data_IF_167846214530
#
_entry.id   IF_167846214530
#
_cell.length_a   1.000
_cell.length_b   1.000
_cell.length_c   1.000
_cell.angle_alpha   90.00
_cell.angle_beta   90.00
_cell.angle_gamma   90.00
#
_symmetry.space_group_name_H-M   'P 1'
#
loop_
_entity.id
_entity.type
_entity.pdbx_description
1 polymer ?
#
# COMPACT_ATOMS: atom_id res chain seq x y z
N UNK A 1 26.03 4.79 4.53
CA UNK A 1 24.48 5.76 4.51
C UNK A 1 23.99 5.20 5.77
N UNK A 2 23.62 6.26 6.51
CA UNK A 2 21.92 6.04 7.95
C UNK A 2 20.57 6.65 6.72
N UNK A 3 19.82 5.39 7.37
CA UNK A 3 18.80 6.06 7.19
C UNK A 3 17.90 7.31 7.96
N UNK A 4 17.80 8.43 7.09
CA UNK A 4 16.95 9.44 7.62
C UNK A 4 15.49 9.61 7.52
N UNK A 5 14.93 9.52 8.67
CA UNK A 5 13.46 9.21 8.35
C UNK A 5 12.54 10.72 8.68
N UNK A 6 11.61 10.64 7.60
CA UNK A 6 11.00 12.16 7.42
C UNK A 6 10.08 11.99 8.92
N UNK A 7 9.33 13.24 9.32
CA UNK A 7 8.80 13.89 10.55
C UNK A 7 7.01 13.50 10.17
N UNK A 8 6.50 13.17 10.66
CA UNK A 8 5.04 12.97 10.59
C UNK A 8 4.33 13.78 11.86
N UNK A 9 3.08 14.13 10.96
CA UNK A 9 2.05 14.75 12.52
C UNK A 9 2.14 13.72 13.64
N UNK A 10 1.68 14.22 14.55
CA UNK A 10 1.03 13.28 15.81
C UNK A 10 0.15 13.16 15.42
N UNK A 11 -0.63 13.23 14.87
CA UNK A 11 -2.48 12.86 13.94
C UNK A 11 -2.26 11.42 13.32
N UNK A 12 -1.14 11.45 12.66
CA UNK A 12 -0.72 10.56 11.43
C UNK A 12 -0.12 9.42 12.59
N UNK A 13 0.77 9.74 13.76
CA UNK A 13 1.55 8.65 14.72
C UNK A 13 0.00 7.95 15.31
N UNK A 14 -0.85 8.77 15.77
CA UNK A 14 -1.80 8.23 16.03
C UNK A 14 -2.82 7.75 15.85
N UNK A 15 -2.93 7.68 14.04
CA UNK A 15 -3.39 6.93 13.38
C UNK A 15 -2.68 5.35 13.02
N UNK A 16 -1.46 5.55 12.55
CA UNK A 16 -0.28 4.23 12.61
C UNK A 16 -0.79 3.30 13.80
N UNK A 17 -0.41 3.82 15.08
CA UNK A 17 -1.05 3.01 16.27
C UNK A 17 -2.41 2.20 16.36
N UNK A 18 -3.24 3.03 15.96
CA UNK A 18 -4.82 2.55 16.09
C UNK A 18 -4.65 1.47 14.40
N UNK A 19 -4.52 1.97 13.75
CA UNK A 19 -4.71 0.90 12.78
C UNK A 19 -3.59 -0.47 12.65
N UNK A 20 -2.58 0.07 13.94
CA UNK A 20 -1.87 -1.41 13.81
C UNK A 20 -2.81 -2.68 14.58
N UNK A 21 -3.41 -1.61 15.96
CA UNK A 21 -4.12 -2.47 16.62
C UNK A 21 -5.32 -3.67 15.84
N UNK A 22 -5.88 -2.45 14.90
CA UNK A 22 -7.02 -3.45 13.83
C UNK A 22 -6.25 -4.47 12.86
N UNK A 23 -5.11 -4.08 12.65
CA UNK A 23 -4.75 -5.00 11.99
C UNK A 23 -4.04 -6.47 12.27
N UNK A 24 -3.94 -6.59 13.54
CA UNK A 24 -3.47 -7.48 14.52
C UNK A 24 -4.97 -8.12 14.95
N UNK A 25 -5.80 -7.38 14.93
CA UNK A 25 -7.58 -7.94 15.23
C UNK A 25 -7.84 -9.00 13.63
N UNK A 26 -7.55 -8.16 12.81
CA UNK A 26 -8.36 -9.08 11.48
C UNK A 26 -7.24 -10.28 11.05
N UNK A 27 -5.89 -9.91 10.88
CA UNK A 27 -4.70 -11.10 10.48
C UNK A 27 -5.14 -12.11 11.42
N UNK A 28 -4.83 -12.04 12.93
CA UNK A 28 -5.37 -13.23 13.51
C UNK A 28 -6.67 -13.93 13.68
N UNK A 29 -8.14 -13.15 12.83
CA UNK A 29 -9.29 -13.46 13.10
C UNK A 29 -9.44 -14.21 11.73
N UNK A 30 -8.56 -13.73 10.73
CA UNK A 30 -8.57 -14.61 8.86
C UNK A 30 -7.20 -15.56 9.18
N UNK A 31 -6.85 -15.50 9.59
CA UNK A 31 -5.32 -16.30 9.47
C UNK A 31 -4.80 -16.29 8.22
N UNK A 32 -5.04 -14.48 8.15
CA UNK A 32 -3.93 -13.88 6.66
C UNK A 32 -2.52 -13.93 6.66
N UNK A 33 -1.90 -14.16 7.69
CA UNK A 33 -0.53 -13.63 8.50
C UNK A 33 0.36 -13.69 6.77
N UNK A 34 0.31 -14.50 6.16
CA UNK A 34 1.40 -15.03 5.00
C UNK A 34 1.30 -14.45 3.58
N UNK A 35 -0.18 -14.08 3.72
CA UNK A 35 -0.41 -13.14 2.57
C UNK A 35 -0.04 -11.51 2.62
N UNK A 36 -0.53 -11.46 3.78
CA UNK A 36 -0.20 -10.15 4.54
C UNK A 36 1.50 -9.71 4.29
N UNK A 37 2.09 -10.71 4.97
CA UNK A 37 3.53 -10.59 4.50
C UNK A 37 3.68 -10.20 2.88
N UNK A 38 3.30 -11.65 2.03
CA UNK A 38 3.46 -11.93 1.14
C UNK A 38 3.20 -10.30 0.32
N UNK A 39 2.09 -9.40 0.50
CA UNK A 39 1.82 -8.40 -0.04
C UNK A 39 3.04 -7.26 0.20
N UNK A 40 3.89 -7.22 1.72
CA UNK A 40 4.06 -6.21 1.91
C UNK A 40 5.36 -6.61 1.05
N UNK A 41 6.13 -7.84 0.89
CA UNK A 41 7.33 -8.58 -0.08
C UNK A 41 6.99 -7.67 -1.22
N UNK A 42 6.33 -8.43 -1.86
CA UNK A 42 5.87 -7.67 -3.78
C UNK A 42 5.69 -6.37 -3.32
N UNK A 43 5.12 -5.87 -2.49
CA UNK A 43 5.52 -4.22 -2.89
C UNK A 43 6.36 -3.72 -2.74
N UNK A 44 7.19 -3.95 -2.00
CA UNK A 44 8.95 -3.79 -1.76
C UNK A 44 9.84 -4.06 -2.75
N UNK A 45 9.85 -5.59 -3.29
CA UNK A 45 10.71 -6.05 -3.70
C UNK A 45 10.94 -5.53 -5.67
N UNK A 46 10.11 -4.91 -5.71
CA UNK A 46 10.02 -4.01 -7.26
C UNK A 46 11.18 -2.72 -7.13
N UNK A 47 11.72 -2.22 -6.18
CA UNK A 47 12.84 -1.09 -5.87
C UNK A 47 13.97 -1.68 -6.77
N UNK A 48 14.06 -0.66 -7.76
CA UNK A 48 15.66 -1.06 -8.43
C UNK A 48 16.55 0.34 -8.06
N UNK A 49 17.75 -0.45 -7.67
CA UNK A 49 18.60 0.77 -7.07
C UNK A 49 18.89 1.71 -8.40
N UNK A 50 19.10 1.25 -9.13
CA UNK A 50 19.80 2.07 -10.10
C UNK A 50 19.08 3.63 -10.67
N UNK A 51 17.94 3.00 -11.25
CA UNK A 51 16.44 4.20 -11.39
C UNK A 51 15.92 4.68 -10.84
N UNK A 52 15.91 4.02 -9.18
CA UNK A 52 15.13 4.58 -7.94
C UNK A 52 14.13 4.74 -7.90
N UNK A 53 13.66 3.69 -8.98
CA UNK A 53 12.06 3.69 -9.06
C UNK A 53 11.45 2.39 -8.53
N UNK A 54 10.19 2.37 -8.52
CA UNK A 54 8.76 1.52 -7.64
C UNK A 54 9.75 0.86 -6.51
N UNK A 55 8.97 0.12 -5.47
CA UNK A 55 9.11 -0.18 -3.93
C UNK A 55 7.93 0.03 -3.64
N UNK A 56 8.18 0.30 -1.87
CA UNK A 56 7.07 0.18 -1.12
C UNK A 56 6.56 1.38 -1.05
N UNK A 57 5.89 1.88 -2.21
CA UNK A 57 5.25 3.17 -2.69
C UNK A 57 3.41 3.49 -2.55
N UNK A 58 3.21 2.16 -2.40
CA UNK A 58 1.61 2.37 -2.07
C UNK A 58 1.36 1.35 -3.84
N UNK A 59 1.79 1.46 -5.00
CA UNK A 59 1.20 1.14 -6.23
C UNK A 59 0.49 -0.03 -6.28
N UNK A 60 0.78 -1.19 -5.42
CA UNK A 60 0.57 -2.64 -5.23
C UNK A 60 -1.39 -2.24 -5.01
N UNK A 61 -1.38 -1.25 -4.95
CA UNK A 61 -3.40 -0.59 -4.84
C UNK A 61 -4.03 -0.64 -6.18
N UNK A 62 -3.35 -0.35 -7.15
CA UNK A 62 -3.88 0.07 -8.77
C UNK A 62 -3.74 -1.45 -9.22
N UNK A 63 -5.05 -1.72 -9.93
CA UNK A 63 -5.42 -3.00 -11.10
C UNK A 63 -4.11 -3.40 -11.67
N UNK A 64 -3.33 -2.39 -11.92
CA UNK A 64 -2.20 -2.44 -13.46
C UNK A 64 -1.08 -3.73 -12.89
N UNK A 65 -0.89 -2.80 -11.60
CA UNK A 65 0.04 -3.62 -10.80
C UNK A 65 -0.07 -5.05 -10.53
N UNK A 66 -1.41 -5.03 -9.88
CA UNK A 66 -2.06 -6.27 -9.23
C UNK A 66 -2.20 -7.39 -10.79
N UNK A 67 -2.14 -6.87 -11.54
CA UNK A 67 -2.63 -8.19 -12.89
C UNK A 67 -1.16 -8.95 -13.33
N UNK A 68 -0.35 -7.91 -12.77
CA UNK A 68 1.29 -8.97 -12.73
C UNK A 68 1.20 -10.48 -12.64
N UNK A 69 1.56 -11.63 -12.92
CA UNK A 69 1.36 -13.00 -12.97
C UNK A 69 1.88 -13.35 -11.46
N UNK A 70 3.06 -12.54 -11.11
CA UNK A 70 3.75 -12.60 -9.94
C UNK A 70 2.95 -12.49 -8.65
N UNK A 71 2.22 -11.34 -9.15
CA UNK A 71 0.91 -11.21 -8.04
C UNK A 71 0.19 -11.49 -7.97
N UNK A 72 -0.14 -12.42 -8.79
CA UNK A 72 -1.43 -13.14 -8.54
C UNK A 72 -2.30 -13.72 -7.33
N UNK A 73 -3.76 -13.74 -6.91
CA UNK A 73 -3.85 -14.08 -5.59
C UNK A 73 -4.14 -12.57 -4.87
N UNK A 74 -3.31 -11.52 -4.67
CA UNK A 74 -2.98 -10.50 -4.02
C UNK A 74 -4.02 -9.21 -3.72
N UNK A 75 -4.80 -9.49 -4.50
CA UNK A 75 -6.48 -8.26 -5.05
C UNK A 75 -6.98 -9.22 -3.78
N UNK A 76 -7.31 -10.58 -3.45
CA UNK A 76 -7.89 -10.71 -2.20
C UNK A 76 -7.08 -10.03 -0.50
N UNK A 77 -5.66 -9.95 -0.47
CA UNK A 77 -4.99 -8.73 0.57
C UNK A 77 -5.76 -7.91 0.55
N UNK A 78 -5.29 -7.19 -0.45
CA UNK A 78 -6.04 -5.61 -1.19
C UNK A 78 -7.56 -5.35 -0.35
N UNK A 79 -8.17 -6.35 -1.11
CA UNK A 79 -9.84 -5.99 -0.58
C UNK A 79 -9.92 -6.32 0.75
N UNK A 80 -8.96 -7.67 1.92
CA UNK A 80 -9.25 -7.16 3.20
C UNK A 80 -8.59 -5.85 3.97
N UNK A 81 -7.52 -5.83 3.65
CA UNK A 81 -7.18 -4.63 3.62
C UNK A 81 -7.76 -3.00 3.81
N UNK A 82 -8.50 -3.27 2.83
CA UNK A 82 -9.32 -2.08 2.19
C UNK A 82 -10.37 -1.60 2.97
N UNK A 83 -10.91 -2.54 3.59
CA UNK A 83 -12.03 -2.24 4.94
C UNK A 83 -11.62 -1.69 5.98
N UNK A 84 -10.36 -1.86 6.40
CA UNK A 84 -9.40 -1.02 7.72
C UNK A 84 -8.65 -0.03 6.94
N UNK A 85 -8.28 0.56 5.88
CA UNK A 85 -7.41 1.62 4.97
C UNK A 85 -8.89 2.48 4.59
N UNK A 86 -9.88 2.36 4.94
CA UNK A 86 -10.95 3.39 4.61
C UNK A 86 -11.15 4.07 6.03
N UNK A 87 -10.57 3.87 6.84
CA UNK A 87 -10.70 4.01 8.19
C UNK A 87 -9.85 4.56 8.73
N UNK A 88 -8.58 4.72 7.72
CA UNK A 88 -7.43 6.08 8.13
C UNK A 88 -7.38 6.20 6.65
N UNK A 89 -7.66 7.50 6.60
CA UNK A 89 -7.52 7.84 5.05
C UNK A 89 -6.06 8.93 5.45
N UNK A 90 -5.93 8.97 6.15
CA UNK A 90 -4.57 10.16 6.90
C UNK A 90 -3.56 9.20 6.25
N UNK A 91 -3.21 7.88 6.50
CA UNK A 91 -2.49 6.82 6.26
C UNK A 91 -2.06 6.46 4.56
N UNK A 92 -1.20 6.78 4.14
CA UNK A 92 -0.66 6.51 2.89
C UNK A 92 -0.91 4.49 2.51
N UNK A 93 -1.38 4.65 1.52
CA UNK A 93 -1.13 3.14 1.20
C UNK A 93 0.26 2.18 1.14
N UNK A 94 0.98 3.10 0.93
CA UNK A 94 2.69 2.53 1.03
C UNK A 94 2.59 2.38 2.60
N UNK A 95 2.67 3.35 3.70
CA UNK A 95 2.96 2.84 4.74
C UNK A 95 1.79 1.46 5.56
N UNK A 96 0.78 1.61 5.27
CA UNK A 96 -0.44 1.00 5.42
C UNK A 96 -0.04 -0.61 5.40
N UNK A 97 0.40 -0.94 3.75
CA UNK A 97 0.86 -2.42 3.00
C UNK A 97 1.85 -2.71 4.28
N UNK A 98 2.89 -1.87 4.37
CA UNK A 98 4.07 -2.67 5.22
C UNK A 98 3.90 -2.56 6.40
N UNK A 99 3.18 -1.87 7.17
CA UNK A 99 2.76 -2.08 8.57
C UNK A 99 1.96 -3.39 8.71
N UNK A 100 0.98 -3.75 7.62
CA UNK A 100 0.30 -4.86 7.69
C UNK A 100 1.68 -6.12 7.71
N UNK A 101 2.13 -5.88 7.13
CA UNK A 101 3.56 -6.72 6.83
C UNK A 101 4.28 -7.05 8.23
N UNK A 102 4.50 -5.95 8.76
CA UNK A 102 4.89 -5.90 10.24
C UNK A 102 4.18 -6.74 11.32
N UNK A 103 3.01 -6.19 11.21
CA UNK A 103 2.36 -6.85 12.19
C UNK A 103 2.19 -8.33 11.79
N UNK A 104 1.83 -8.90 10.64
CA UNK A 104 1.51 -10.48 10.30
C UNK A 104 2.66 -11.14 10.32
N UNK A 105 4.25 -10.78 10.46
CA UNK A 105 5.20 -10.93 11.23
C UNK A 105 5.27 -11.54 12.54
N UNK A 106 4.95 -10.01 13.61
CA UNK A 106 4.48 -10.34 14.56
C UNK A 106 3.48 -11.24 15.34
N UNK A 107 2.49 -11.10 14.35
CA UNK A 107 1.26 -11.93 14.60
C UNK A 107 1.54 -13.71 14.55
N UNK A 108 2.64 -13.46 13.96
CA UNK A 108 3.13 -15.56 13.90
C UNK A 108 3.93 -15.88 15.13
N UNK A 109 4.21 -15.06 16.29
CA UNK A 109 5.24 -14.97 17.03
C UNK A 109 6.68 -14.47 16.57
N UNK A 110 6.87 -13.94 15.28
CA UNK A 110 8.30 -13.47 14.98
C UNK A 110 8.98 -12.54 15.77
N UNK A 111 9.90 -11.43 15.33
CA UNK A 111 10.58 -10.70 16.01
C UNK A 111 9.66 -9.81 15.88
N UNK A 112 9.88 -8.66 16.53
CA UNK A 112 9.00 -6.80 16.40
C UNK A 112 9.92 -5.82 15.36
N UNK A 113 9.42 -5.82 14.03
CA UNK A 113 10.38 -5.45 13.02
C UNK A 113 10.28 -3.68 13.27
N UNK A 114 11.38 -2.94 13.85
CA UNK A 114 10.81 -1.23 13.93
C UNK A 114 10.06 -0.74 12.41
N UNK A 115 8.96 -0.44 12.74
CA UNK A 115 8.54 0.22 11.65
C UNK A 115 8.47 1.62 11.62
N UNK A 116 8.71 2.88 10.99
CA UNK A 116 8.79 4.04 10.43
C UNK A 116 7.83 4.60 9.28
N UNK A 117 7.09 5.26 10.05
CA UNK A 117 6.15 6.18 8.69
C UNK A 117 6.75 7.00 7.95
N UNK A 118 5.72 7.87 7.19
CA UNK A 118 6.34 8.38 6.09
C UNK A 118 6.35 8.40 4.32
N UNK A 119 6.11 6.52 4.08
CA UNK A 119 5.57 6.97 2.57
C UNK A 119 4.83 6.84 2.42
N UNK A 120 5.10 7.95 1.17
CA UNK A 120 4.58 8.74 -0.08
C UNK A 120 3.77 7.70 -1.02
N UNK A 121 3.08 8.05 -1.14
CA UNK A 121 2.10 7.14 -2.67
C UNK A 121 3.01 7.86 -4.14
N UNK A 122 4.08 6.64 -5.24
CA UNK A 122 4.60 6.92 -5.75
C UNK A 122 3.26 6.67 -7.01
N UNK A 123 3.03 8.03 -7.88
CA UNK A 123 2.49 7.58 -9.22
C UNK A 123 3.31 7.25 -10.26
N UNK A 124 4.08 5.71 -10.21
CA UNK A 124 4.85 5.72 -11.34
C UNK A 124 4.23 6.26 -13.14
N UNK A 125 4.86 7.17 -13.48
CA UNK A 125 4.45 8.04 -15.06
C UNK A 125 2.95 7.42 -15.54
N UNK A 126 2.38 7.51 -14.01
CA UNK A 126 0.82 7.64 -14.61
C UNK A 126 0.22 9.25 -14.98
N UNK A 127 1.28 9.38 -15.32
CA UNK A 127 0.77 10.82 -15.52
C UNK A 127 1.34 11.32 -17.30
N UNK A 128 0.07 10.52 -17.55
CA UNK A 128 -0.44 10.87 -18.87
C UNK A 128 -1.56 9.96 -19.00
N UNK A 129 -2.53 10.51 -19.38
CA UNK A 129 -4.07 9.80 -18.49
C UNK A 129 -4.64 10.26 -17.51
N UNK A 130 -4.90 10.83 -16.69
CA UNK A 130 -6.02 11.41 -16.11
C UNK A 130 -5.92 12.90 -15.43
N UNK A 131 -7.25 13.74 -16.29
CA UNK A 131 -7.81 14.82 -15.79
C UNK A 131 -6.37 16.05 -15.86
N UNK A 132 -6.88 16.85 -17.34
CA UNK A 132 -7.36 17.78 -17.93
C UNK A 132 -8.94 17.44 -18.18
N UNK A 133 -10.15 17.80 -17.54
CA UNK A 133 -11.34 17.90 -18.62
C UNK A 133 -12.22 17.33 -17.50
N UNK A 134 -12.40 17.99 -16.34
CA UNK A 134 -14.06 18.14 -15.77
C UNK A 134 -14.63 18.81 -17.03
N UNK A 135 -15.50 18.32 -18.37
CA UNK A 135 -16.71 19.15 -18.55
C UNK A 135 -17.48 18.08 -19.09
N UNK A 136 -18.60 17.79 -17.95
CA UNK A 136 -19.63 16.69 -18.46
C UNK A 136 -20.22 17.57 -20.06
N UNK A 137 -20.39 17.18 -21.57
CA UNK A 137 -21.40 17.50 -22.07
C UNK A 137 -21.07 17.01 -23.15
N UNK A 138 -21.97 16.31 -24.13
CA UNK A 138 -22.15 15.86 -25.53
C UNK A 138 -21.04 14.51 -26.20
N UNK A 139 -21.41 13.80 -26.79
CA UNK A 139 -22.48 13.44 -27.58
C UNK A 139 -21.73 12.86 -29.18
N UNK A 140 -21.87 11.60 -29.74
CA UNK A 140 -21.27 11.56 -31.00
C UNK A 140 -20.14 11.90 -31.72
N UNK A 141 -19.53 10.91 -33.04
CA UNK A 141 -18.65 11.31 -33.51
C UNK A 141 -17.36 10.99 -33.34
N UNK A 142 -16.34 9.78 -34.22
CA UNK A 142 -17.07 9.09 -35.25
C UNK A 142 -15.87 7.85 -35.36
N UNK A 143 -16.39 6.73 -35.40
CA UNK A 143 -15.52 5.62 -36.64
C UNK A 143 -15.16 5.73 -37.74
N UNK A 144 -13.86 6.49 -38.13
CA UNK A 144 -13.31 5.76 -39.54
C UNK A 144 -11.79 5.29 -38.94
#
# INVERSE_FOLDING_TARGET
MGKSYPAVSEEYQKAVEKAKRKLRGLIAVKNCSPLMLRLAWHSAGTYDVVSKTSGPFGTMSFPTELAHGANNGLDISVRLLETIKKQFPILTYADFYQLAGVVAVEGTGGLEVPFHPGREIRMGWMHVLTCDSFSVTSFLVGLR
#
